data_IF_838277935369
#
_entry.id   IF_838277935369
#
_cell.length_a   1.000
_cell.length_b   1.000
_cell.length_c   1.000
_cell.angle_alpha   90.00
_cell.angle_beta   90.00
_cell.angle_gamma   90.00
#
_symmetry.space_group_name_H-M   'P 1'
#
loop_
_entity.id
_entity.type
_entity.pdbx_description
1 polymer ?
#
# COMPACT_ATOMS: atom_id res chain seq x y z
N UNK A 1 32.51 -18.10 -17.91
CA UNK A 1 31.49 -17.92 -17.04
C UNK A 1 30.45 -16.50 -17.01
N UNK A 2 30.24 -15.96 -17.57
CA UNK A 2 29.72 -14.42 -17.76
C UNK A 2 29.16 -13.90 -16.48
N UNK A 3 29.67 -12.80 -15.84
CA UNK A 3 29.44 -12.32 -14.55
C UNK A 3 27.75 -12.09 -14.83
N UNK A 4 26.78 -12.80 -13.94
CA UNK A 4 25.37 -11.93 -14.13
C UNK A 4 25.02 -10.91 -13.40
N UNK A 5 24.92 -9.58 -14.65
CA UNK A 5 24.65 -8.37 -14.55
C UNK A 5 23.84 -8.51 -12.92
N UNK A 6 24.45 -7.50 -12.32
CA UNK A 6 23.11 -7.00 -10.92
C UNK A 6 21.81 -6.48 -11.51
N UNK A 7 20.77 -7.06 -11.11
CA UNK A 7 19.80 -6.80 -11.15
C UNK A 7 19.40 -5.29 -10.24
N UNK A 8 19.11 -4.49 -11.57
CA UNK A 8 19.13 -3.34 -10.63
C UNK A 8 18.01 -3.20 -9.81
N UNK A 9 18.65 -2.52 -8.92
CA UNK A 9 17.76 -2.51 -7.23
C UNK A 9 16.10 -1.55 -7.37
N UNK A 10 15.42 -2.19 -6.86
CA UNK A 10 14.45 -2.12 -6.97
C UNK A 10 13.75 -1.87 -6.03
N UNK A 11 13.17 -0.79 -5.81
CA UNK A 11 12.69 -0.10 -4.51
C UNK A 11 11.21 0.12 -4.64
N UNK A 12 10.10 -0.13 -3.68
CA UNK A 12 8.77 -0.02 -3.62
C UNK A 12 8.61 0.83 -2.06
N UNK A 13 7.43 1.33 -2.18
CA UNK A 13 6.88 2.06 -1.23
C UNK A 13 5.31 1.39 -0.66
N UNK A 14 5.08 2.02 0.88
CA UNK A 14 3.77 2.29 0.84
C UNK A 14 3.89 4.13 1.59
N UNK A 15 2.55 4.33 1.50
CA UNK A 15 2.00 5.47 2.71
C UNK A 15 1.51 5.13 3.38
N UNK A 16 2.01 5.52 4.99
CA UNK A 16 1.52 5.65 6.13
C UNK A 16 0.74 7.07 6.65
N UNK A 17 0.38 6.81 7.67
CA UNK A 17 -0.51 8.35 8.62
C UNK A 17 1.19 9.21 8.62
N UNK A 18 1.35 9.78 8.76
CA UNK A 18 2.65 10.87 9.06
C UNK A 18 3.86 10.25 8.34
N UNK A 19 3.54 9.20 7.15
CA UNK A 19 4.85 8.55 7.15
C UNK A 19 5.29 7.84 6.01
N UNK A 20 6.25 7.13 6.18
CA UNK A 20 6.44 6.19 4.62
C UNK A 20 7.23 5.07 4.61
N UNK A 21 6.58 3.88 4.61
CA UNK A 21 7.39 2.50 4.12
C UNK A 21 8.29 2.66 2.96
N UNK A 22 9.55 2.44 3.15
CA UNK A 22 10.18 2.07 1.93
C UNK A 22 10.84 0.66 1.93
N UNK A 23 10.75 -0.11 0.61
CA UNK A 23 11.65 -1.58 0.63
C UNK A 23 12.28 -2.06 -0.66
N UNK A 24 13.30 -2.66 -0.16
CA UNK A 24 14.34 -3.27 -0.97
C UNK A 24 13.72 -5.12 -0.89
N UNK A 25 15.06 -5.20 -2.01
CA UNK A 25 14.90 -7.26 -1.88
C UNK A 25 14.98 -7.48 -0.69
N UNK A 26 15.91 -7.13 0.33
CA UNK A 26 16.37 -7.47 1.52
C UNK A 26 16.06 -6.22 2.63
N UNK A 27 15.72 -5.27 2.55
CA UNK A 27 15.73 -4.14 3.74
C UNK A 27 14.17 -3.24 3.35
N UNK A 28 14.02 -2.69 5.09
CA UNK A 28 12.46 -2.24 5.04
C UNK A 28 12.80 -0.89 5.73
N UNK A 29 12.78 0.54 5.98
CA UNK A 29 13.15 1.37 6.40
C UNK A 29 11.47 2.00 6.25
N UNK A 30 10.87 2.69 7.70
CA UNK A 30 9.84 3.16 7.75
C UNK A 30 10.10 4.34 8.69
N UNK A 31 9.75 5.60 8.09
CA UNK A 31 10.05 7.08 8.54
C UNK A 31 8.51 7.74 8.88
N UNK A 32 8.20 8.18 10.20
CA UNK A 32 7.46 8.90 10.47
C UNK A 32 7.79 10.08 11.02
N UNK A 33 6.98 11.21 10.50
CA UNK A 33 7.51 12.26 11.54
C UNK A 33 5.78 12.79 12.06
N UNK A 34 6.60 12.99 13.57
CA UNK A 34 5.38 13.56 14.61
C UNK A 34 5.29 14.96 14.46
N UNK A 35 4.43 15.51 15.17
CA UNK A 35 3.58 16.75 14.74
C UNK A 35 4.47 17.69 15.83
N UNK A 36 5.50 17.05 16.84
CA UNK A 36 6.09 18.05 17.25
C UNK A 36 7.48 18.65 16.81
N UNK A 37 7.74 17.59 15.33
CA UNK A 37 8.76 18.12 14.37
C UNK A 37 9.46 16.52 14.77
N UNK A 38 9.48 15.62 15.62
CA UNK A 38 10.35 14.56 16.18
C UNK A 38 10.35 13.93 14.55
N UNK A 39 11.81 12.85 13.89
CA UNK A 39 11.63 11.88 13.62
C UNK A 39 11.75 10.98 14.02
N UNK A 40 10.57 9.68 13.94
CA UNK A 40 10.48 7.98 13.83
C UNK A 40 11.26 7.39 13.12
N UNK A 41 12.24 6.93 13.20
CA UNK A 41 13.13 5.68 12.01
C UNK A 41 12.39 4.55 12.70
N UNK A 42 12.20 3.44 11.80
CA UNK A 42 12.35 1.88 12.54
C UNK A 42 12.97 1.61 11.00
N UNK A 43 13.70 0.62 11.34
CA UNK A 43 14.38 -0.10 10.33
C UNK A 43 14.23 -2.01 10.47
N UNK A 44 14.30 -2.32 9.09
CA UNK A 44 13.69 -4.15 9.70
C UNK A 44 14.17 -4.87 8.34
N UNK A 45 14.36 -6.14 8.28
CA UNK A 45 14.95 -7.22 7.01
C UNK A 45 13.32 -7.67 6.62
N UNK A 46 13.64 -7.21 5.24
CA UNK A 46 12.56 -7.72 4.54
C UNK A 46 13.25 -9.70 4.26
N UNK A 47 11.92 -10.26 4.33
CA UNK A 47 12.40 -11.28 4.94
C UNK A 47 11.12 -12.00 3.86
N UNK A 48 11.94 -12.88 2.45
CA UNK A 48 11.16 -13.34 1.77
C UNK A 48 10.78 -15.21 1.62
N UNK A 49 9.57 -15.63 1.91
CA UNK A 49 9.15 -16.68 2.08
C UNK A 49 9.67 -17.46 0.76
N UNK A 50 9.90 -16.86 -0.35
CA UNK A 50 10.49 -17.75 -1.24
C UNK A 50 12.12 -18.28 -1.25
N UNK A 51 12.52 -17.44 -0.03
CA UNK A 51 13.91 -18.22 0.91
C UNK A 51 13.54 -19.53 1.23
N UNK A 52 13.01 -19.87 1.96
CA UNK A 52 12.49 -20.74 2.04
C UNK A 52 11.97 -22.33 1.11
N UNK A 53 11.06 -21.38 0.02
CA UNK A 53 10.58 -22.42 -0.67
C UNK A 53 10.47 -22.04 -2.27
N UNK A 54 11.57 -22.22 -2.97
CA UNK A 54 12.10 -21.83 -4.17
C UNK A 54 10.88 -22.20 -5.07
N UNK A 55 9.92 -23.15 -5.27
CA UNK A 55 9.16 -23.26 -5.70
C UNK A 55 7.74 -21.84 -6.25
N UNK A 56 7.99 -20.86 -5.05
CA UNK A 56 6.84 -20.13 -5.05
C UNK A 56 7.42 -18.79 -6.18
N UNK A 57 8.73 -19.19 -6.47
CA UNK A 57 9.05 -18.29 -7.41
C UNK A 57 8.26 -18.52 -9.12
N UNK A 58 7.78 -19.62 -9.35
CA UNK A 58 6.96 -19.81 -10.47
C UNK A 58 5.89 -18.09 -10.98
N UNK A 59 5.89 -17.95 -12.09
CA UNK A 59 4.97 -17.16 -12.87
C UNK A 59 3.29 -17.35 -11.82
N UNK A 60 2.42 -16.44 -11.61
CA UNK A 60 1.29 -16.58 -11.29
C UNK A 60 1.18 -16.91 -9.46
N UNK A 61 1.74 -17.97 -9.38
CA UNK A 61 2.25 -18.05 -7.86
C UNK A 61 2.61 -16.77 -7.06
N UNK A 62 3.90 -16.42 -7.61
CA UNK A 62 5.00 -15.39 -7.31
C UNK A 62 3.96 -13.63 -7.17
N UNK A 63 3.02 -13.66 -7.84
CA UNK A 63 2.40 -12.66 -7.39
C UNK A 63 1.61 -12.39 -6.26
N UNK A 64 0.80 -13.72 -5.55
CA UNK A 64 0.12 -13.95 -4.56
C UNK A 64 1.19 -14.18 -3.36
N UNK A 65 2.34 -14.38 -3.71
CA UNK A 65 3.34 -13.94 -2.51
C UNK A 65 3.83 -13.09 -2.35
N UNK A 66 4.32 -12.32 -3.09
CA UNK A 66 4.99 -10.74 -3.27
C UNK A 66 3.60 -9.93 -2.56
N UNK A 67 2.25 -9.94 -2.98
CA UNK A 67 1.17 -9.63 -2.36
C UNK A 67 1.01 -9.63 -0.46
N UNK A 68 0.62 -11.36 -0.35
CA UNK A 68 0.61 -11.73 1.07
C UNK A 68 1.75 -11.08 2.00
N UNK A 69 3.11 -11.17 1.80
CA UNK A 69 4.51 -10.11 2.10
C UNK A 69 4.42 -8.94 2.08
N UNK A 70 3.85 -8.28 1.21
CA UNK A 70 3.74 -6.53 1.41
C UNK A 70 2.63 -6.26 2.40
N UNK A 71 1.08 -7.23 2.28
CA UNK A 71 0.25 -7.38 3.14
C UNK A 71 0.88 -7.42 4.29
N UNK A 72 1.17 -8.31 5.09
CA UNK A 72 1.51 -8.46 6.18
C UNK A 72 2.52 -7.35 7.07
N UNK A 73 4.00 -7.00 5.78
CA UNK A 73 4.66 -5.86 6.56
C UNK A 73 3.52 -4.86 6.49
N UNK A 74 2.70 -4.28 5.52
CA UNK A 74 2.05 -3.17 5.02
C UNK A 74 1.15 -2.93 6.19
N UNK A 75 0.59 -3.72 7.48
CA UNK A 75 0.00 -4.03 8.66
C UNK A 75 0.81 -3.50 9.37
N UNK A 76 1.71 -3.97 9.58
CA UNK A 76 2.85 -4.12 10.12
C UNK A 76 3.15 -2.12 10.88
N UNK A 77 3.77 -1.95 9.21
CA UNK A 77 4.05 -0.14 9.56
C UNK A 77 2.62 0.48 9.41
N UNK A 78 1.52 0.26 9.27
CA UNK A 78 0.53 0.93 9.56
C UNK A 78 0.38 1.29 11.42
N UNK A 79 0.48 -0.14 11.50
CA UNK A 79 -0.07 0.07 12.61
C UNK A 79 0.90 0.42 13.71
N UNK A 80 2.51 0.96 13.32
CA UNK A 80 3.20 1.31 13.62
C UNK A 80 2.99 2.49 13.93
N UNK A 81 2.79 3.17 12.47
CA UNK A 81 2.52 4.71 12.01
C UNK A 81 1.29 5.02 12.74
N UNK A 82 0.19 4.21 12.92
CA UNK A 82 -0.82 4.26 13.84
C UNK A 82 -0.46 4.61 15.56
N UNK A 83 0.45 3.84 16.01
CA UNK A 83 1.17 3.88 17.02
C UNK A 83 1.63 5.66 17.47
N UNK A 84 2.14 5.93 16.57
CA UNK A 84 3.04 7.33 16.32
C UNK A 84 2.15 8.20 16.29
N UNK A 85 1.36 8.44 15.65
CA UNK A 85 0.52 9.13 15.30
C UNK A 85 -0.40 9.57 16.70
N UNK A 86 -0.80 8.09 17.66
CA UNK A 86 -2.02 8.29 18.15
C UNK A 86 -1.24 9.08 19.65
N UNK A 87 0.48 8.54 19.50
CA UNK A 87 1.12 8.89 20.93
C UNK A 87 1.72 11.01 20.52
N UNK A 88 1.93 11.46 19.51
CA UNK A 88 1.38 12.28 19.25
C UNK A 88 0.52 13.76 19.47
N UNK A 89 -1.15 13.18 19.42
CA UNK A 89 -1.83 13.47 19.99
C UNK A 89 -2.53 13.42 20.95
N UNK A 90 -1.68 11.99 22.20
CA UNK A 90 -1.75 12.37 23.70
C UNK A 90 -0.60 13.53 23.96
N UNK A 91 0.49 13.64 23.55
CA UNK A 91 1.34 14.58 23.92
C UNK A 91 0.61 15.81 23.79
N UNK A 92 -0.08 16.18 22.71
CA UNK A 92 -0.71 17.59 22.87
C UNK A 92 -1.21 17.77 23.51
N UNK A 93 -2.12 16.99 23.96
CA UNK A 93 -3.49 17.17 24.85
C UNK A 93 -2.60 17.54 25.72
N UNK A 94 -2.01 16.66 26.80
CA UNK A 94 -0.96 16.83 27.84
C UNK A 94 -0.75 18.34 28.07
N UNK A 95 0.67 18.37 26.50
CA UNK A 95 1.17 20.29 26.85
C UNK A 95 -0.32 21.04 26.72
N UNK A 96 -1.62 20.86 26.12
CA UNK A 96 -2.19 21.94 26.00
C UNK A 96 -2.90 22.05 27.53
N UNK A 97 -3.28 20.92 28.03
CA UNK A 97 -3.85 20.82 29.87
C UNK A 97 -2.62 21.47 30.52
N UNK A 98 -1.25 21.57 30.47
CA UNK A 98 -0.61 21.85 31.06
C UNK A 98 -0.58 23.38 30.98
N UNK A 99 -0.26 23.66 29.60
CA UNK A 99 -0.27 25.25 28.83
C UNK A 99 -1.55 25.97 29.82
N UNK A 100 -2.93 24.86 29.87
CA UNK A 100 -4.08 25.75 30.54
C UNK A 100 -4.11 25.94 31.78
N UNK A 101 -3.24 24.98 32.42
CA UNK A 101 -3.13 25.26 34.01
C UNK A 101 -2.58 26.40 34.48
N UNK A 102 -1.60 27.16 33.53
CA UNK A 102 -1.13 28.34 33.96
C UNK A 102 -0.18 28.84 35.17
N UNK A 103 1.18 28.64 35.31
CA UNK A 103 1.93 29.46 36.31
C UNK A 103 1.93 29.07 37.42
N UNK A 104 1.07 27.93 37.88
CA UNK A 104 1.02 27.84 39.53
C UNK A 104 1.80 26.40 40.10
N UNK A 105 3.20 26.53 40.46
CA UNK A 105 3.56 25.94 41.65
C UNK A 105 3.76 24.58 40.53
N UNK A 106 5.16 23.86 41.07
CA UNK A 106 5.79 22.42 40.16
C UNK A 106 4.28 21.61 40.90
N UNK A 107 3.62 20.43 40.25
CA UNK A 107 2.55 19.82 40.56
C UNK A 107 3.59 18.48 41.53
N UNK A 108 3.59 18.30 42.45
CA UNK A 108 4.22 17.41 43.64
C UNK A 108 3.09 15.82 42.95
N UNK A 109 4.63 15.39 42.84
CA UNK A 109 4.94 14.08 41.91
C UNK A 109 3.13 13.63 41.71
N UNK A 110 2.48 14.03 41.26
CA UNK A 110 1.18 13.25 41.00
C UNK A 110 1.74 12.11 39.90
N UNK A 111 1.37 10.99 39.76
CA UNK A 111 1.39 9.49 39.46
C UNK A 111 1.21 10.19 38.12
N UNK A 112 2.36 9.84 36.62
CA UNK A 112 2.04 9.97 35.75
C UNK A 112 0.29 9.39 35.58
N UNK A 113 -0.46 10.16 34.50
CA UNK A 113 -1.83 8.83 34.35
C UNK A 113 -1.48 7.54 33.52
N UNK A 114 -1.69 6.74 34.32
CA UNK A 114 -1.67 5.33 33.78
C UNK A 114 -1.71 5.39 32.32
N UNK A 115 -0.75 4.84 31.43
CA UNK A 115 -1.01 4.96 30.35
C UNK A 115 -2.25 3.79 29.76
N UNK A 116 -2.84 4.00 28.81
CA UNK A 116 -4.20 4.03 28.44
C UNK A 116 -3.82 2.07 27.98
N UNK A 117 -4.27 1.68 28.86
CA UNK A 117 -4.65 -0.04 28.14
C UNK A 117 -4.22 -0.14 26.81
N UNK A 118 -3.19 -1.18 26.54
CA UNK A 118 -3.25 -1.05 25.24
C UNK A 118 -4.51 -1.96 24.97
N UNK A 119 -5.34 -1.72 23.80
CA UNK A 119 -6.72 -2.22 22.75
C UNK A 119 -6.12 -3.77 23.57
N UNK A 120 -7.19 -4.21 24.01
CA UNK A 120 -7.56 -5.73 23.91
C UNK A 120 -7.54 -6.85 22.81
N UNK A 121 -6.81 -7.85 22.84
CA UNK A 121 -6.63 -8.27 22.14
C UNK A 121 -8.34 -9.12 21.05
N UNK A 122 -9.10 -8.37 22.14
CA UNK A 122 -10.47 -8.92 21.53
C UNK A 122 -10.74 -8.02 20.84
N UNK A 123 -10.77 -6.67 21.37
CA UNK A 123 -11.15 -5.11 20.67
C UNK A 123 -10.74 -4.90 19.55
N UNK A 124 -8.73 -5.32 19.13
CA UNK A 124 -8.33 -5.74 18.14
C UNK A 124 -9.42 -6.77 17.23
N UNK A 125 -9.52 -7.81 17.55
CA UNK A 125 -9.90 -8.49 16.68
C UNK A 125 -11.53 -8.13 16.07
N UNK A 126 -12.39 -7.84 17.30
CA UNK A 126 -13.44 -7.75 16.73
C UNK A 126 -13.64 -6.13 15.70
N UNK A 127 -12.67 -5.38 15.56
CA UNK A 127 -12.27 -4.25 14.82
C UNK A 127 -12.16 -4.69 13.60
N UNK A 128 -11.14 -6.03 13.36
CA UNK A 128 -10.37 -6.04 12.50
C UNK A 128 -11.52 -7.22 11.85
N UNK A 129 -12.75 -8.05 12.56
CA UNK A 129 -13.32 -8.80 12.22
C UNK A 129 -14.66 -7.93 11.44
N UNK A 130 -15.58 -7.10 12.19
CA UNK A 130 -16.07 -5.89 11.65
C UNK A 130 -15.40 -4.93 10.34
N UNK A 131 -14.35 -4.85 10.25
CA UNK A 131 -14.11 -3.80 9.02
C UNK A 131 -14.36 -5.04 7.82
N UNK A 132 -13.59 -6.05 7.99
CA UNK A 132 -13.62 -7.32 7.17
C UNK A 132 -15.00 -7.45 6.37
N UNK A 133 -15.65 -7.72 7.44
CA UNK A 133 -17.35 -8.36 7.33
C UNK A 133 -18.28 -7.10 6.55
N UNK A 134 -17.62 -5.09 6.99
CA UNK A 134 -18.39 -4.54 6.22
C UNK A 134 -17.74 -4.22 4.60
N UNK A 135 -16.09 -4.47 4.57
CA UNK A 135 -15.75 -4.22 3.21
C UNK A 135 -16.39 -5.26 2.23
N UNK A 136 -16.62 -7.00 2.99
CA UNK A 136 -17.07 -7.69 2.23
C UNK A 136 -18.59 -7.48 1.54
N UNK A 137 -19.40 -6.61 2.66
CA UNK A 137 -20.73 -6.01 2.21
C UNK A 137 -20.47 -4.75 1.09
N UNK A 138 -19.57 -4.25 1.33
CA UNK A 138 -19.91 -3.17 0.34
C UNK A 138 -19.12 -3.68 -0.86
N UNK A 139 -18.33 -4.28 -0.69
CA UNK A 139 -17.63 -4.42 -2.40
C UNK A 139 -17.78 -5.95 -2.98
N UNK A 140 -18.70 -6.62 -2.14
CA UNK A 140 -18.70 -8.12 -2.74
C UNK A 140 -20.49 -8.01 -2.74
N UNK A 141 -21.64 -7.82 -1.80
CA UNK A 141 -22.40 -8.19 -2.18
C UNK A 141 -23.13 -6.98 -2.31
N UNK A 142 -22.95 -5.60 -1.81
CA UNK A 142 -23.64 -4.76 -2.42
C UNK A 142 -24.13 -4.62 -4.08
N UNK A 143 -22.79 -4.77 -4.14
CA UNK A 143 -22.88 -4.52 -6.08
C UNK A 143 -23.62 -6.01 -7.21
N UNK A 144 -23.31 -7.17 -6.19
CA UNK A 144 -24.15 -7.89 -6.22
C UNK A 144 -25.89 -7.98 -6.59
N UNK A 145 -25.99 -7.37 -5.28
CA UNK A 145 -27.56 -7.38 -4.67
C UNK A 145 -28.29 -5.98 -6.15
N UNK A 146 -27.06 -4.81 -6.05
CA UNK A 146 -27.66 -3.92 -7.02
C UNK A 146 -27.93 -4.30 -8.53
N UNK A 147 -27.09 -5.58 -8.82
CA UNK A 147 -26.93 -5.95 -10.07
C UNK A 147 -28.38 -7.24 -10.37
N UNK A 148 -28.33 -7.58 -9.22
CA UNK A 148 -30.10 -8.52 -9.18
C UNK A 148 -30.90 -7.55 -9.18
N UNK A 149 -31.39 -6.33 -8.57
CA UNK A 149 -32.20 -5.58 -8.10
C UNK A 149 -32.38 -4.77 -9.90
N UNK A 150 -31.26 -4.41 -10.70
CA UNK A 150 -31.31 -3.40 -12.14
C UNK A 150 -32.45 -4.29 -12.69
N UNK A 151 -31.92 -5.94 -12.88
CA UNK A 151 -32.60 -7.13 -13.54
C UNK A 151 -33.93 -6.65 -13.06
N UNK A 152 -34.37 -7.10 -11.86
CA UNK A 152 -35.77 -6.80 -11.30
C UNK A 152 -36.41 -5.60 -12.34
N UNK A 153 -35.94 -4.35 -11.57
CA UNK A 153 -36.07 -3.33 -12.24
C UNK A 153 -36.52 -3.17 -14.15
N UNK A 154 -35.47 -3.34 -14.78
CA UNK A 154 -35.45 -3.18 -16.14
C UNK A 154 -36.18 -4.55 -16.98
N UNK A 155 -37.32 -5.28 -16.11
CA UNK A 155 -37.68 -6.82 -16.55
C UNK A 155 -37.44 -7.54 -17.17
N UNK A 156 -35.76 -7.87 -16.69
CA UNK A 156 -34.61 -8.30 -17.14
C UNK A 156 -34.11 -9.19 -16.36
N UNK A 157 -34.61 -10.67 -15.85
CA UNK A 157 -33.95 -11.46 -14.72
C UNK A 157 -32.55 -11.44 -15.02
N UNK A 158 -31.32 -10.86 -14.23
CA UNK A 158 -30.01 -10.79 -15.00
C UNK A 158 -29.55 -12.33 -13.63
N UNK A 159 -29.31 -13.25 -14.14
CA UNK A 159 -28.87 -14.47 -13.62
C UNK A 159 -27.42 -14.67 -13.43
N UNK A 160 -27.28 -15.43 -12.62
CA UNK A 160 -25.45 -15.46 -12.29
C UNK A 160 -24.77 -16.49 -13.02
N UNK A 161 -25.93 -16.96 -14.11
CA UNK A 161 -25.08 -18.09 -15.68
C UNK A 161 -24.62 -16.71 -16.33
N UNK A 162 -25.22 -15.79 -16.76
CA UNK A 162 -25.24 -14.73 -17.64
C UNK A 162 -24.00 -14.13 -17.57
N UNK A 163 -23.62 -13.81 -18.95
CA UNK A 163 -22.30 -12.74 -19.06
C UNK A 163 -22.53 -11.46 -18.67
N UNK A 164 -24.15 -11.14 -19.31
CA UNK A 164 -24.33 -9.60 -18.92
C UNK A 164 -24.62 -9.64 -17.14
N UNK A 165 -24.86 -10.30 -16.29
CA UNK A 165 -24.82 -10.48 -15.07
C UNK A 165 -23.26 -10.11 -14.52
N UNK A 166 -22.19 -10.64 -14.92
CA UNK A 166 -21.15 -10.88 -14.58
C UNK A 166 -20.27 -8.94 -15.33
N UNK A 167 -20.42 -8.95 -16.15
CA UNK A 167 -20.77 -7.03 -16.53
C UNK A 167 -20.95 -6.66 -15.94
N UNK A 168 -22.07 -6.13 -16.10
CA UNK A 168 -23.28 -5.47 -14.75
C UNK A 168 -22.72 -5.27 -13.53
N UNK A 169 -22.66 -6.50 -12.72
CA UNK A 169 -21.74 -6.22 -11.64
C UNK A 169 -20.25 -5.95 -11.44
N UNK A 170 -19.31 -6.33 -12.33
CA UNK A 170 -17.89 -5.35 -12.69
C UNK A 170 -18.48 -4.22 -12.75
N UNK A 171 -19.36 -3.34 -13.62
CA UNK A 171 -19.31 -2.44 -13.60
C UNK A 171 -19.78 -1.42 -12.66
N UNK A 172 -20.93 -2.06 -11.66
CA UNK A 172 -21.29 -1.10 -10.67
C UNK A 172 -20.44 -1.48 -9.54
N UNK A 173 -19.60 -2.40 -8.94
CA UNK A 173 -18.63 -3.09 -8.46
C UNK A 173 -17.46 -1.42 -8.31
N UNK A 174 -16.88 -1.75 -9.82
CA UNK A 174 -16.34 -0.75 -9.96
C UNK A 174 -16.63 1.03 -10.01
N UNK A 175 -18.01 1.06 -10.30
CA UNK A 175 -18.44 2.25 -9.40
C UNK A 175 -18.57 2.78 -8.00
N UNK A 176 -18.99 1.39 -7.64
CA UNK A 176 -19.20 1.67 -5.69
C UNK A 176 -17.17 1.87 -5.52
N UNK A 177 -16.18 1.28 -5.93
CA UNK A 177 -15.00 1.50 -5.48
C UNK A 177 -14.31 2.78 -5.64
N UNK A 178 -14.81 3.07 -6.88
CA UNK A 178 -14.36 4.87 -7.35
C UNK A 178 -15.24 5.58 -6.76
N UNK A 179 -16.68 5.37 -6.42
CA UNK A 179 -17.18 6.39 -5.49
C UNK A 179 -16.48 6.60 -4.08
N UNK A 180 -16.57 5.09 -3.44
CA UNK A 180 -15.92 5.12 -2.33
C UNK A 180 -14.63 6.03 -2.30
N UNK A 181 -13.57 5.70 -2.61
CA UNK A 181 -11.93 6.49 -2.94
C UNK A 181 -12.52 7.82 -3.07
N UNK A 182 -13.00 8.29 -4.01
CA UNK A 182 -13.25 9.68 -4.17
C UNK A 182 -14.00 10.00 -2.60
N UNK A 183 -15.00 9.17 -2.42
CA UNK A 183 -15.68 9.72 -1.01
C UNK A 183 -14.81 10.51 0.43
N UNK A 184 -13.83 8.81 0.31
CA UNK A 184 -12.65 9.26 1.38
C UNK A 184 -11.78 10.41 1.36
N UNK A 185 -11.81 10.55 0.09
CA UNK A 185 -10.65 11.82 -0.73
C UNK A 185 -10.35 12.75 0.06
N UNK A 186 -12.02 13.19 1.06
CA UNK A 186 -12.08 14.71 1.80
C UNK A 186 -12.10 14.63 2.85
N UNK A 187 -11.79 13.37 3.11
CA UNK A 187 -11.05 13.29 4.55
C UNK A 187 -9.80 14.25 4.94
N UNK A 188 -9.52 14.74 5.98
CA UNK A 188 -8.17 15.25 5.70
C UNK A 188 -7.00 14.30 6.26
N UNK A 189 -7.38 13.40 7.04
CA UNK A 189 -5.95 12.38 7.24
C UNK A 189 -5.60 11.39 6.00
N UNK A 190 -6.68 11.11 5.39
CA UNK A 190 -6.75 10.32 4.48
C UNK A 190 -6.26 11.69 3.15
N UNK A 191 -6.60 12.93 3.03
CA UNK A 191 -5.96 13.42 1.76
C UNK A 191 -4.09 13.76 2.08
N UNK A 192 -4.07 13.54 3.42
CA UNK A 192 -2.52 13.45 3.77
C UNK A 192 -1.64 12.50 3.62
N UNK A 193 -2.36 11.33 3.92
CA UNK A 193 -1.84 9.89 3.36
C UNK A 193 -1.84 9.56 2.11
N UNK A 194 -2.75 10.61 1.02
CA UNK A 194 -2.54 10.41 -0.30
C UNK A 194 -1.72 11.53 -1.08
N UNK A 195 -0.88 12.84 -0.17
CA UNK A 195 0.12 13.30 -0.26
C UNK A 195 1.30 12.88 -0.08
N UNK A 196 1.72 12.00 1.00
CA UNK A 196 2.69 11.14 1.25
C UNK A 196 2.76 9.73 0.13
N UNK A 197 1.84 9.06 -0.33
CA UNK A 197 1.92 8.42 -1.36
C UNK A 197 2.00 9.28 -2.71
N UNK A 198 2.34 10.24 -3.14
CA UNK A 198 2.54 11.66 -3.98
C UNK A 198 4.17 11.65 -3.74
N UNK A 199 4.50 11.58 -2.53
CA UNK A 199 5.49 11.86 -2.27
C UNK A 199 6.61 10.41 -2.56
N UNK A 200 6.62 9.31 -2.25
CA UNK A 200 6.65 7.66 -2.39
C UNK A 200 6.91 7.94 -3.95
N UNK A 201 5.88 7.93 -4.94
CA UNK A 201 5.89 7.66 -6.38
C UNK A 201 6.99 8.92 -6.85
N UNK A 202 7.18 10.18 -6.11
CA UNK A 202 8.26 10.88 -6.77
C UNK A 202 9.86 10.58 -6.63
N UNK A 203 10.03 10.07 -5.11
CA UNK A 203 11.14 9.95 -4.76
C UNK A 203 11.55 8.64 -5.59
N UNK A 204 10.45 7.46 -5.63
CA UNK A 204 11.43 6.03 -6.33
C UNK A 204 11.34 6.79 -7.92
N UNK A 205 10.34 7.65 -8.52
CA UNK A 205 10.51 8.27 -9.96
C UNK A 205 12.35 8.90 -9.88
N UNK A 206 12.78 9.49 -8.61
CA UNK A 206 13.61 10.13 -8.77
C UNK A 206 15.12 9.01 -8.96
N UNK A 207 14.80 8.04 -8.27
CA UNK A 207 15.92 6.77 -7.79
C UNK A 207 16.07 6.04 -9.53
N UNK A 208 14.62 6.07 -9.61
CA UNK A 208 14.59 4.64 -11.39
C UNK A 208 15.03 5.29 -12.54
N UNK A 209 15.24 6.67 -12.11
CA UNK A 209 16.09 7.52 -13.55
C UNK A 209 17.45 8.00 -13.04
N UNK A 210 17.93 7.11 -12.20
CA UNK A 210 19.19 7.18 -11.90
C UNK A 210 19.41 8.96 -11.46
N UNK A 211 18.74 9.36 -10.89
CA UNK A 211 18.96 11.04 -10.39
C UNK A 211 19.26 11.02 -9.00
N UNK A 212 19.76 11.88 -8.48
CA UNK A 212 20.26 12.07 -6.83
C UNK A 212 18.86 12.07 -6.55
N UNK A 213 19.04 11.73 -4.98
CA UNK A 213 17.64 11.89 -3.96
C UNK A 213 17.81 13.32 -3.13
N UNK A 214 17.35 14.27 -4.29
CA UNK A 214 17.40 15.80 -3.31
C UNK A 214 16.33 16.33 -3.89
N UNK A 215 15.66 17.33 -2.79
CA UNK A 215 14.46 17.75 -2.96
C UNK A 215 14.55 18.67 -4.59
N UNK A 216 15.22 19.39 -5.02
CA UNK A 216 15.36 19.49 -6.35
C UNK A 216 15.11 19.02 -7.40
N UNK A 217 15.09 17.71 -7.23
CA UNK A 217 15.35 16.47 -8.25
C UNK A 217 13.93 15.83 -8.30
N UNK A 218 13.76 15.67 -6.94
CA UNK A 218 11.98 14.33 -6.33
C UNK A 218 10.99 15.70 -6.94
N UNK A 219 11.70 17.23 -6.59
CA UNK A 219 10.19 17.82 -7.16
C UNK A 219 9.54 18.26 -8.23
N UNK A 220 10.46 17.86 -9.61
CA UNK A 220 9.66 18.16 -10.61
C UNK A 220 9.00 16.41 -11.21
N UNK A 221 9.42 15.54 -10.33
CA UNK A 221 8.56 14.12 -10.39
C UNK A 221 6.91 14.18 -10.74
N UNK A 222 6.27 13.28 -11.02
CA UNK A 222 4.93 13.40 -11.83
C UNK A 222 4.47 12.13 -10.27
N UNK A 223 3.25 12.69 -9.59
CA UNK A 223 2.67 11.78 -8.94
C UNK A 223 2.17 10.27 -9.36
N UNK A 224 2.23 10.23 -10.75
CA UNK A 224 1.64 8.52 -11.13
C UNK A 224 2.86 8.21 -11.66
N UNK A 225 3.09 6.49 -10.71
CA UNK A 225 3.53 5.45 -11.17
C UNK A 225 3.48 4.35 -11.41
N UNK A 226 3.81 3.74 -12.65
CA UNK A 226 3.41 2.34 -12.80
C UNK A 226 3.14 1.16 -11.91
N UNK A 227 3.54 1.37 -11.42
CA UNK A 227 4.26 -0.07 -9.83
C UNK A 227 3.30 0.38 -8.68
N UNK A 228 2.65 1.24 -8.79
CA UNK A 228 1.53 1.09 -7.55
C UNK A 228 0.77 0.14 -6.78
N UNK A 229 0.20 -0.17 -5.71
CA UNK A 229 -0.56 -0.83 -5.43
C UNK A 229 -2.05 -0.29 -5.60
N UNK A 230 -2.46 1.06 -5.39
CA UNK A 230 -3.73 1.57 -6.34
C UNK A 230 -3.98 0.85 -7.58
N UNK A 231 -3.24 1.03 -8.68
CA UNK A 231 -2.98 0.07 -9.28
C UNK A 231 -3.50 -1.32 -10.13
N UNK A 232 -2.90 -1.56 -9.09
CA UNK A 232 -3.02 -3.50 -8.78
C UNK A 232 -4.86 -3.67 -8.53
N UNK A 233 -5.01 -2.64 -7.15
CA UNK A 233 -6.05 -3.34 -7.36
C UNK A 233 -7.49 -2.80 -8.28
N UNK A 234 -7.01 -1.80 -8.96
CA UNK A 234 -8.18 -1.53 -10.24
C UNK A 234 -7.55 -2.91 -10.94
N UNK A 235 -6.88 -3.11 -11.76
CA UNK A 235 -6.03 -4.43 -12.46
C UNK A 235 -6.97 -5.60 -11.82
N UNK A 236 -6.88 -5.89 -10.74
CA UNK A 236 -7.35 -7.07 -10.24
C UNK A 236 -8.89 -7.00 -10.14
N UNK A 237 -9.39 -5.46 -9.97
CA UNK A 237 -11.28 -5.24 -10.08
C UNK A 237 -11.39 -6.01 -11.71
N UNK A 238 -10.51 -5.28 -12.88
CA UNK A 238 -10.99 -5.34 -14.04
C UNK A 238 -10.56 -6.95 -14.66
N UNK A 239 -9.37 -7.48 -13.84
CA UNK A 239 -9.17 -9.16 -14.38
C UNK A 239 -10.13 -9.93 -13.95
N UNK A 240 -10.48 -9.52 -12.50
CA UNK A 240 -11.50 -10.07 -11.83
C UNK A 240 -13.16 -10.19 -12.86
N UNK A 241 -13.51 -8.97 -12.91
CA UNK A 241 -14.62 -8.90 -14.31
C UNK A 241 -14.51 -9.67 -15.35
N UNK A 242 -12.99 -9.56 -16.27
CA UNK A 242 -12.84 -10.44 -17.52
C UNK A 242 -13.24 -11.92 -16.97
N UNK A 243 -12.06 -12.47 -16.23
CA UNK A 243 -12.32 -14.18 -15.45
C UNK A 243 -13.86 -14.13 -15.20
N UNK A 244 -13.87 -13.45 -14.14
CA UNK A 244 -15.87 -14.03 -14.13
C UNK A 244 -16.40 -14.21 -15.46
N UNK A 245 -16.62 -13.06 -16.24
CA UNK A 245 -17.57 -12.70 -17.38
C UNK A 245 -17.50 -14.00 -18.52
N UNK A 246 -16.49 -14.44 -18.53
CA UNK A 246 -15.53 -15.68 -18.92
C UNK A 246 -15.66 -17.41 -18.24
N UNK A 247 -15.71 -16.84 -17.32
CA UNK A 247 -16.11 -18.79 -16.22
C UNK A 247 -17.15 -19.07 -16.29
N UNK A 248 -17.73 -17.98 -15.54
CA UNK A 248 -18.92 -18.61 -14.38
C UNK A 248 -20.09 -18.62 -15.41
N UNK A 249 -20.42 -18.49 -16.96
CA UNK A 249 -21.32 -18.72 -18.07
C UNK A 249 -21.39 -20.37 -18.33
N UNK A 250 -20.06 -20.85 -18.42
CA UNK A 250 -19.66 -22.30 -18.16
C UNK A 250 -19.83 -23.28 -16.97
N UNK A 251 -19.82 -23.01 -15.72
CA UNK A 251 -19.99 -23.35 -14.57
C UNK A 251 -21.44 -24.42 -14.28
N UNK A 252 -21.44 -25.50 -13.73
CA UNK A 252 -23.02 -26.13 -13.48
C UNK A 252 -23.91 -24.93 -13.15
N UNK A 253 -24.73 -24.95 -13.85
CA UNK A 253 -26.11 -24.70 -13.68
C UNK A 253 -26.70 -25.22 -12.66
N UNK A 254 -26.35 -24.72 -11.17
CA UNK A 254 -26.97 -25.35 -10.20
C UNK A 254 -28.35 -24.85 -9.91
N UNK A 255 -29.29 -25.21 -10.64
CA UNK A 255 -30.51 -24.73 -10.88
C UNK A 255 -31.71 -25.72 -9.97
N UNK A 256 -31.47 -26.54 -9.76
CA UNK A 256 -32.15 -27.13 -8.54
C UNK A 256 -31.65 -26.73 -7.08
N UNK A 257 -30.86 -25.44 -6.76
CA UNK A 257 -31.17 -25.27 -5.87
C UNK A 257 -31.94 -23.85 -5.74
N UNK A 258 -32.29 -23.22 -4.33
CA UNK A 258 -33.08 -22.27 -3.86
C UNK A 258 -32.38 -20.68 -4.84
N UNK A 259 -33.13 -19.98 -4.92
CA UNK A 259 -32.09 -18.73 -5.65
C UNK A 259 -31.18 -18.02 -4.79
N UNK A 260 -31.62 -17.51 -3.49
CA UNK A 260 -30.76 -17.01 -2.68
C UNK A 260 -29.35 -18.16 -2.19
N UNK A 261 -29.31 -19.34 -1.99
CA UNK A 261 -28.42 -20.30 -2.15
C UNK A 261 -27.37 -20.43 -3.14
N UNK A 262 -28.01 -20.67 -4.71
CA UNK A 262 -27.15 -20.61 -5.76
C UNK A 262 -26.46 -19.13 -5.33
N UNK A 263 -26.87 -18.08 -4.64
CA UNK A 263 -26.21 -16.58 -5.16
C UNK A 263 -24.77 -16.79 -3.94
N UNK A 264 -25.42 -17.08 -2.82
CA UNK A 264 -23.94 -17.89 -2.01
C UNK A 264 -23.14 -18.67 -2.35
N UNK A 265 -23.35 -20.05 -3.26
CA UNK A 265 -22.51 -20.89 -3.80
C UNK A 265 -21.95 -20.03 -4.43
N UNK A 266 -21.88 -19.19 -5.33
CA UNK A 266 -21.42 -18.45 -6.76
C UNK A 266 -20.18 -17.56 -5.64
N UNK A 267 -20.44 -16.91 -5.01
CA UNK A 267 -19.99 -15.68 -4.17
C UNK A 267 -18.81 -16.73 -2.95
N UNK A 268 -19.11 -17.91 -2.59
CA UNK A 268 -18.29 -18.96 -2.04
C UNK A 268 -17.28 -19.02 -2.81
N UNK A 269 -17.62 -19.82 -4.63
CA UNK A 269 -16.36 -19.78 -5.42
C UNK A 269 -15.94 -18.67 -5.99
N UNK A 270 -15.84 -17.82 -5.79
CA UNK A 270 -15.72 -16.33 -6.33
C UNK A 270 -14.21 -15.93 -5.20
N UNK A 271 -14.51 -16.09 -3.67
CA UNK A 271 -13.98 -16.04 -3.18
C UNK A 271 -12.56 -16.37 -2.92
N UNK A 272 -12.19 -17.88 -3.12
CA UNK A 272 -10.82 -18.62 -3.80
C UNK A 272 -10.23 -17.75 -4.88
N UNK A 273 -10.91 -17.50 -5.83
CA UNK A 273 -10.75 -17.09 -7.04
C UNK A 273 -9.77 -15.62 -7.13
N UNK A 274 -9.95 -15.23 -6.54
CA UNK A 274 -9.08 -13.65 -5.98
C UNK A 274 -7.48 -14.00 -6.03
N UNK A 275 -7.04 -15.40 -5.37
CA UNK A 275 -5.82 -15.43 -5.13
C UNK A 275 -5.00 -15.93 -6.92
N UNK A 276 -5.85 -16.80 -7.63
CA UNK A 276 -5.14 -16.12 -8.91
C UNK A 276 -5.36 -15.41 -9.62
N UNK A 277 -6.56 -14.66 -9.34
CA UNK A 277 -6.68 -13.20 -10.37
C UNK A 277 -5.68 -12.33 -10.01
N UNK A 278 -5.00 -12.28 -8.85
CA UNK A 278 -4.28 -11.29 -7.92
C UNK A 278 -3.07 -12.05 -8.69
N UNK A 279 -2.23 -13.00 -8.71
CA UNK A 279 -1.30 -13.47 -9.47
C UNK A 279 -1.45 -13.09 -10.75
N UNK A 280 -2.73 -13.20 -11.81
CA UNK A 280 -2.76 -12.63 -13.12
C UNK A 280 -2.04 -11.02 -13.12
N UNK A 281 -3.17 -10.93 -12.16
CA UNK A 281 -3.14 -8.91 -11.90
C UNK A 281 -1.33 -8.67 -11.65
N UNK A 282 -0.94 -9.03 -11.12
CA UNK A 282 0.23 -9.00 -11.01
C UNK A 282 1.41 -8.54 -12.08
N UNK A 283 1.06 -10.36 -12.64
CA UNK A 283 1.93 -10.29 -14.10
C UNK A 283 2.07 -9.34 -14.78
N UNK A 284 0.53 -8.46 -14.80
CA UNK A 284 -0.20 -7.96 -16.04
C UNK A 284 1.11 -6.65 -16.02
N UNK A 285 0.84 -6.20 -14.83
CA UNK A 285 1.25 -5.07 -14.88
C UNK A 285 3.15 -5.29 -14.17
N UNK A 286 3.59 -6.13 -13.88
CA UNK A 286 4.75 -6.56 -14.07
C UNK A 286 5.27 -6.28 -15.91
N UNK A 287 4.09 -6.71 -16.73
CA UNK A 287 4.98 -7.09 -18.14
C UNK A 287 4.55 -5.57 -18.69
N UNK A 288 3.97 -4.90 -18.45
CA UNK A 288 3.09 -3.57 -18.84
C UNK A 288 4.40 -2.64 -18.10
N UNK A 289 4.93 -2.63 -16.96
CA UNK A 289 6.36 -1.78 -16.38
C UNK A 289 7.30 -2.72 -17.34
N UNK A 290 7.94 -3.48 -17.87
CA UNK A 290 8.72 -4.16 -18.37
C UNK A 290 9.21 -3.42 -19.92
N UNK A 291 7.48 -3.31 -20.46
CA UNK A 291 7.33 -2.50 -21.67
C UNK A 291 6.50 -2.01 -22.07
N UNK A 292 6.90 -0.51 -21.63
CA UNK A 292 6.20 0.54 -21.32
C UNK A 292 5.76 0.91 -22.77
N UNK A 293 6.56 0.97 -23.95
CA UNK A 293 6.10 1.15 -25.56
C UNK A 293 4.89 0.17 -25.94
N UNK A 294 4.30 -0.76 -25.42
CA UNK A 294 3.32 -1.85 -26.09
C UNK A 294 2.06 -0.84 -25.48
N UNK A 295 1.65 -0.45 -26.58
CA UNK A 295 0.17 0.17 -26.13
C UNK A 295 -1.28 -0.95 -25.52
N UNK A 296 -1.17 -2.36 -26.41
CA UNK A 296 -1.97 -3.23 -25.38
C UNK A 296 -1.68 -3.12 -23.90
N UNK A 297 -0.41 -3.53 -23.34
CA UNK A 297 -0.41 -3.40 -22.06
C UNK A 297 -0.52 -2.32 -21.36
N UNK A 298 0.05 -1.10 -21.91
CA UNK A 298 -0.06 0.27 -21.22
C UNK A 298 -1.75 0.87 -21.10
N UNK A 299 -2.61 0.06 -22.41
CA UNK A 299 -3.99 0.77 -22.42
C UNK A 299 -4.89 -0.54 -20.86
N UNK A 300 -3.92 -1.85 -20.80
CA UNK A 300 -4.56 -2.69 -20.21
C UNK A 300 -4.50 -2.12 -18.70
N UNK A 301 -3.19 -1.22 -18.12
CA UNK A 301 -3.04 -0.54 -16.97
C UNK A 301 -3.73 0.81 -16.90
N UNK A 302 -4.16 1.34 -17.73
CA UNK A 302 -4.05 2.66 -17.92
C UNK A 302 -4.94 3.20 -16.77
N UNK A 303 -6.40 2.02 -16.48
CA UNK A 303 -7.37 2.46 -15.62
C UNK A 303 -6.95 2.76 -14.06
N UNK A 304 -5.68 2.02 -14.31
CA UNK A 304 -5.07 1.90 -12.56
C UNK A 304 -4.38 3.25 -12.58
N UNK A 305 -3.75 3.36 -13.59
CA UNK A 305 -2.91 4.77 -13.42
C UNK A 305 -3.98 5.93 -13.20
N UNK A 306 -4.64 6.04 -14.41
CA UNK A 306 -5.81 7.25 -13.95
C UNK A 306 -6.34 6.94 -12.18
N UNK A 307 -6.49 6.20 -11.82
CA UNK A 307 -7.09 6.27 -10.55
C UNK A 307 -5.74 6.56 -9.53
N UNK A 308 -5.08 6.96 -9.60
CA UNK A 308 -3.67 7.35 -8.94
C UNK A 308 -3.96 9.01 -8.76
N UNK A 309 -4.64 9.87 -10.35
CA UNK A 309 -5.27 11.13 -9.93
C UNK A 309 -6.25 11.39 -8.93
N UNK A 310 -7.25 10.29 -8.45
CA UNK A 310 -7.83 10.35 -6.71
C UNK A 310 -7.10 9.84 -5.68
N UNK A 311 -6.21 8.89 -5.73
CA UNK A 311 -5.03 8.31 -4.50
C UNK A 311 -4.17 9.00 -4.73
N UNK A 312 -3.50 10.09 -5.51
CA UNK A 312 -2.10 11.09 -4.82
C UNK A 312 -2.43 12.43 -4.94
N UNK A 313 -1.82 12.69 -4.32
CA UNK A 313 -1.77 14.50 -4.27
C UNK A 313 -0.50 15.19 -4.06
N UNK A 314 -0.22 16.36 -4.56
CA UNK A 314 1.12 16.82 -4.56
C UNK A 314 1.44 17.07 -3.02
N UNK A 315 2.75 16.62 -2.49
CA UNK A 315 3.23 16.54 -1.02
C UNK A 315 3.76 17.78 -1.18
N UNK A 316 4.27 18.51 0.04
CA UNK A 316 4.64 19.07 0.56
C UNK A 316 6.21 19.36 0.50
N UNK A 317 7.23 20.17 0.61
CA UNK A 317 8.58 19.60 0.50
C UNK A 317 9.21 18.93 2.23
N UNK A 318 8.62 18.81 3.15
CA UNK A 318 9.13 18.39 4.37
C UNK A 318 7.96 16.68 4.26
N UNK A 319 7.32 16.64 3.52
CA UNK A 319 6.44 15.29 2.96
C UNK A 319 7.42 14.21 2.11
N UNK A 320 8.59 14.92 1.19
CA UNK A 320 9.82 14.58 0.28
C UNK A 320 10.78 14.21 1.22
N UNK A 321 11.05 15.15 1.91
CA UNK A 321 12.56 15.13 2.76
C UNK A 321 11.89 13.69 3.36
N UNK A 322 10.84 13.34 4.42
CA UNK A 322 10.36 12.04 4.47
C UNK A 322 10.49 10.87 3.33
N UNK A 323 9.89 11.18 2.29
CA UNK A 323 10.11 10.17 1.21
C UNK A 323 11.50 9.69 0.94
N UNK A 324 12.67 10.76 0.57
CA UNK A 324 14.00 10.64 0.44
C UNK A 324 14.56 9.77 1.53
N UNK A 325 14.25 10.24 2.92
CA UNK A 325 14.95 9.73 4.01
C UNK A 325 14.42 8.57 4.06
N UNK A 326 13.48 8.11 4.20
CA UNK A 326 12.75 6.54 4.26
C UNK A 326 13.89 5.76 3.26
N UNK A 327 13.75 6.14 1.80
CA UNK A 327 14.67 5.27 0.77
C UNK A 327 15.60 5.31 0.64
N UNK A 328 16.56 6.52 1.07
CA UNK A 328 18.00 6.73 1.39
C UNK A 328 18.41 5.40 2.57
N UNK A 329 17.45 5.39 3.73
CA UNK A 329 17.96 4.40 4.81
C UNK A 329 17.30 2.74 4.38
N UNK A 330 16.79 2.77 3.75
CA UNK A 330 16.36 1.46 2.90
C UNK A 330 17.53 1.19 1.77
N UNK A 331 17.77 2.12 0.80
CA UNK A 331 18.77 1.43 0.36
C UNK A 331 20.30 1.29 0.55
N UNK A 332 20.76 2.34 1.52
CA UNK A 332 21.84 1.88 2.74
C UNK A 332 22.01 0.83 3.33
N UNK A 333 21.00 0.03 4.04
CA UNK A 333 20.25 -1.05 4.34
C UNK A 333 20.66 -2.51 3.58
N UNK A 334 20.19 -2.21 2.53
CA UNK A 334 20.34 -3.18 1.40
C UNK A 334 21.90 -3.02 1.31
N UNK A 335 22.37 -2.21 0.79
CA UNK A 335 23.69 -2.34 0.57
C UNK A 335 24.56 -2.98 1.52
N UNK A 336 24.25 -2.65 2.65
CA UNK A 336 25.38 -3.47 4.09
C UNK A 336 24.55 -5.13 3.92
N UNK A 337 23.46 -5.10 3.90
CA UNK A 337 23.16 -6.64 3.73
C UNK A 337 23.63 -7.10 2.35
N UNK A 338 24.02 -6.42 1.65
CA UNK A 338 24.61 -6.99 0.50
C UNK A 338 26.50 -7.53 0.45
N UNK A 339 26.70 -6.47 1.31
CA UNK A 339 28.65 -6.67 1.54
C UNK A 339 28.64 -7.49 2.91
N UNK A 340 27.20 -8.18 3.62
CA UNK A 340 27.57 -9.01 4.60
C UNK A 340 27.68 -8.57 6.11
N UNK A 341 27.56 -7.39 6.20
CA UNK A 341 27.69 -6.80 7.25
C UNK A 341 26.74 -7.35 8.44
N UNK A 342 27.02 -7.28 9.43
CA UNK A 342 25.62 -8.25 10.71
C UNK A 342 24.70 -6.65 10.86
N UNK A 343 23.76 -6.32 10.13
CA UNK A 343 22.79 -5.57 10.29
C UNK A 343 21.94 -6.27 11.74
N UNK A 344 21.80 -5.41 12.56
CA UNK A 344 21.15 -5.77 13.77
C UNK A 344 19.42 -6.26 13.54
N UNK A 345 19.15 -6.40 14.46
CA UNK A 345 17.41 -6.54 14.68
C UNK A 345 16.82 -5.56 14.47
N UNK A 346 15.50 -5.58 14.28
CA UNK A 346 14.85 -4.38 13.94
C UNK A 346 14.96 -3.31 15.16
N UNK A 347 15.45 -1.94 14.67
CA UNK A 347 15.25 -1.19 14.95
C UNK A 347 14.28 0.07 15.35
N UNK A 348 14.11 0.84 16.56
CA UNK A 348 13.36 1.88 16.50
C UNK A 348 14.58 3.19 17.16
N UNK A 349 14.28 4.34 16.19
CA UNK A 349 15.45 5.12 16.33
C UNK A 349 14.26 7.03 16.37
N UNK A 350 14.94 7.38 17.55
CA UNK A 350 14.13 8.92 17.55
C UNK A 350 15.02 9.71 17.33
N UNK A 351 14.65 10.67 16.68
CA UNK A 351 15.24 11.66 16.16
C UNK A 351 14.70 12.99 16.30
N UNK A 352 15.75 14.15 16.96
CA UNK A 352 14.84 15.27 17.61
C UNK A 352 14.32 16.41 16.66
N UNK A 353 14.88 16.12 15.26
CA UNK A 353 14.78 16.75 14.43
C UNK A 353 14.35 16.58 13.13
N UNK A 354 14.66 16.36 11.59
CA UNK A 354 14.91 16.10 10.58
C UNK A 354 16.65 16.29 10.39
N UNK A 355 17.03 17.38 10.72
CA UNK A 355 18.53 17.46 10.54
C UNK A 355 19.25 16.38 10.93
N UNK A 356 19.17 16.01 12.86
CA UNK A 356 20.09 14.99 13.18
C UNK A 356 19.01 14.01 12.78
N UNK A 357 17.93 13.35 11.82
CA UNK A 357 18.08 11.75 11.18
C UNK A 357 18.79 11.82 9.88
N UNK A 358 19.19 13.18 9.44
CA UNK A 358 20.38 13.29 8.14
C UNK A 358 21.37 13.01 8.39
N UNK A 359 21.68 13.49 9.63
CA UNK A 359 23.08 13.23 10.31
C UNK A 359 23.67 12.00 10.37
N UNK A 360 22.14 11.11 11.07
CA UNK A 360 22.22 9.41 11.39
C UNK A 360 22.93 9.20 9.52
N UNK A 361 22.16 9.36 9.01
CA UNK A 361 22.37 8.54 7.51
C UNK A 361 24.11 8.73 7.17
N UNK A 362 24.58 9.53 8.01
CA UNK A 362 26.19 9.81 7.82
C UNK A 362 26.53 10.47 6.11
N UNK A 363 25.98 11.42 5.73
CA UNK A 363 26.15 12.36 4.49
C UNK A 363 27.35 13.11 4.47
N UNK A 364 27.89 12.95 3.20
CA UNK A 364 26.76 13.82 2.00
C UNK A 364 27.72 12.75 0.34
N UNK A 365 27.96 11.45 1.02
CA UNK A 365 29.34 10.98 -0.57
C UNK A 365 28.96 9.65 -1.39
N UNK A 366 28.22 9.12 -0.72
CA UNK A 366 27.39 7.64 -0.91
C UNK A 366 26.18 7.73 -1.56
N UNK A 367 25.35 8.41 -1.49
CA UNK A 367 23.94 9.14 -2.39
C UNK A 367 24.02 9.70 -3.37
N UNK A 368 24.94 10.90 -3.69
CA UNK A 368 25.09 11.69 -4.06
C UNK A 368 25.14 12.04 -5.66
N UNK A 369 25.79 10.69 -6.01
CA UNK A 369 25.95 10.02 -7.74
C UNK A 369 24.57 9.31 -7.77
N UNK A 370 23.99 9.19 -8.51
CA UNK A 370 22.83 8.53 -9.07
C UNK A 370 23.47 7.64 -9.78
N UNK A 371 23.27 6.37 -9.28
CA UNK A 371 23.64 5.46 -10.25
C UNK A 371 23.83 5.78 -11.58
N UNK A 372 24.96 5.65 -11.77
CA UNK A 372 25.40 5.68 -13.27
C UNK A 372 25.37 4.11 -13.14
N UNK A 373 24.40 3.13 -13.54
CA UNK A 373 24.41 1.65 -14.60
C UNK A 373 24.93 2.24 -15.59
N UNK A 374 26.06 2.06 -16.11
CA UNK A 374 26.40 2.09 -17.23
C UNK A 374 25.81 1.76 -18.43
N UNK A 375 24.80 2.53 -19.12
CA UNK A 375 24.07 2.04 -20.05
C UNK A 375 25.27 1.65 -21.56
N UNK A 376 25.84 0.10 -21.54
CA UNK A 376 26.80 0.17 -22.99
C UNK A 376 25.29 -1.22 -22.75
#
# INVERSE_FOLDING_TARGET
MGAKQPEPMRAGGQALLEGIMMRSPNSMAVVCRREDGRIVLKEDRWISLWDRWKFLRKPFLRGAIVMIESMWNGIGALSFSAKIYAEGEELKEQQKKTAAAGAAEPPAEKAAPEPEKPLSNLSIALTVTFSLAMAMAMFVVLPHLATVYLGVLLGRELTVDMVSFHLVDGVIKMAVFLLYIWGISFLKDIRRTFMYHGAEHMAIATFDQGQELTLANVRPQSTLHPRCGTSFLIVVLLSSILLFSLLFPFMPKLAELPKIVRHLVYIAIKLPLLLPISGVSYELIRLAAKYPRNPLLHAAVWPGLMTQKITTRRPTDDMLEISILSLKKCLWREKQLQDGAPVGESSEIVFDDFSAAVADLGTPELFFRGGSCEIQ
#
